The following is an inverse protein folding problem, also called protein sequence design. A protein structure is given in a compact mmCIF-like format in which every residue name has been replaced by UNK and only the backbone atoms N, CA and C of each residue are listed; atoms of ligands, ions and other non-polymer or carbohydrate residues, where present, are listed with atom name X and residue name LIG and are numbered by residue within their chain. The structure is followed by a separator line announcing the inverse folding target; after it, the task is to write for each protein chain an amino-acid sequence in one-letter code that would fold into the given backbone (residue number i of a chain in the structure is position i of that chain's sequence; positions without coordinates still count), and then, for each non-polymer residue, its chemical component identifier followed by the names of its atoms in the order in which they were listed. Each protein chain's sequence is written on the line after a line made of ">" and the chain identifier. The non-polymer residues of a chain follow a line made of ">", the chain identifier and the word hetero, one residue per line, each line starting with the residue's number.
data_IF_123712084401
#
_entry.id   IF_123712084401
#
_cell.length_a   1.000
_cell.length_b   1.000
_cell.length_c   1.000
_cell.angle_alpha   90.00
_cell.angle_beta   90.00
_cell.angle_gamma   90.00
#
_symmetry.space_group_name_H-M   'P 1'
#
loop_
_entity.id
_entity.type
_entity.pdbx_description
1 polymer ?
2 water ?
#
# COMPACT_ATOMS: atom_id res chain seq x y z
N UNK A 5 -9.41 -23.25 30.91
CA UNK A 5 -8.23 -22.77 30.20
C UNK A 5 -7.91 -21.32 30.55
N UNK A 6 -6.72 -20.88 30.14
CA UNK A 6 -6.24 -19.52 30.32
C UNK A 6 -6.05 -18.87 28.95
N UNK A 7 -6.61 -17.67 28.77
CA UNK A 7 -6.57 -16.98 27.48
C UNK A 7 -6.15 -15.53 27.66
N UNK A 8 -5.29 -15.03 26.75
CA UNK A 8 -4.81 -13.65 26.80
C UNK A 8 -4.79 -13.04 25.40
N UNK A 9 -5.06 -11.73 25.35
CA UNK A 9 -5.09 -10.96 24.11
C UNK A 9 -4.42 -9.61 24.36
N UNK A 10 -3.46 -9.23 23.51
CA UNK A 10 -2.90 -7.88 23.53
C UNK A 10 -3.56 -7.07 22.41
N UNK A 11 -4.40 -6.10 22.79
CA UNK A 11 -5.15 -5.34 21.79
C UNK A 11 -4.23 -4.46 20.96
N UNK A 12 -3.21 -3.88 21.59
CA UNK A 12 -2.26 -3.04 20.89
C UNK A 12 -1.31 -3.82 19.99
N UNK A 13 -1.39 -5.15 19.97
CA UNK A 13 -0.34 -5.92 19.31
C UNK A 13 -0.27 -5.62 17.82
N UNK A 14 -1.41 -5.62 17.13
CA UNK A 14 -1.32 -5.45 15.68
C UNK A 14 -0.79 -4.07 15.34
N UNK A 15 -1.17 -3.05 16.11
CA UNK A 15 -0.56 -1.74 15.95
C UNK A 15 0.96 -1.82 16.08
N UNK A 16 1.45 -2.42 17.18
CA UNK A 16 2.90 -2.47 17.43
C UNK A 16 3.63 -3.22 16.32
N UNK A 17 3.10 -4.38 15.91
CA UNK A 17 3.79 -5.18 14.91
C UNK A 17 3.82 -4.49 13.55
N UNK A 18 2.78 -3.73 13.22
CA UNK A 18 2.84 -2.96 11.98
C UNK A 18 3.87 -1.85 12.09
N UNK A 19 4.03 -1.28 13.28
CA UNK A 19 5.07 -0.28 13.48
C UNK A 19 6.45 -0.82 13.18
N UNK A 20 6.72 -2.05 13.60
CA UNK A 20 7.99 -2.68 13.27
C UNK A 20 8.02 -3.06 11.79
N UNK A 21 6.91 -3.55 11.24
CA UNK A 21 6.90 -3.86 9.81
C UNK A 21 7.19 -2.61 8.96
N UNK A 22 6.68 -1.46 9.37
CA UNK A 22 7.00 -0.23 8.65
C UNK A 22 8.48 0.11 8.77
N UNK A 23 9.08 -0.13 9.95
CA UNK A 23 10.52 0.11 10.11
C UNK A 23 11.32 -0.79 9.18
N UNK A 24 10.94 -2.06 9.07
CA UNK A 24 11.71 -2.94 8.20
C UNK A 24 11.60 -2.50 6.76
N UNK A 25 10.45 -1.92 6.39
CA UNK A 25 10.30 -1.41 5.03
C UNK A 25 11.21 -0.20 4.81
N UNK A 26 11.18 0.76 5.72
CA UNK A 26 12.05 1.93 5.56
C UNK A 26 13.53 1.52 5.56
N UNK A 27 13.88 0.44 6.24
CA UNK A 27 15.27 -0.04 6.25
C UNK A 27 15.56 -1.01 5.12
N UNK A 28 14.56 -1.30 4.28
CA UNK A 28 14.72 -2.23 3.16
C UNK A 28 15.25 -3.59 3.61
N UNK A 29 14.69 -4.09 4.71
CA UNK A 29 15.02 -5.42 5.23
C UNK A 29 13.84 -6.36 5.04
N UNK A 30 14.15 -7.58 4.59
CA UNK A 30 13.21 -8.67 4.37
C UNK A 30 12.24 -8.37 3.24
N UNK A 31 12.50 -7.34 2.43
CA UNK A 31 11.61 -7.02 1.32
C UNK A 31 11.75 -8.04 0.19
N UNK A 32 10.62 -8.37 -0.43
CA UNK A 32 10.60 -9.34 -1.52
C UNK A 32 9.95 -8.81 -2.79
N UNK A 33 9.55 -7.55 -2.85
CA UNK A 33 8.98 -6.98 -4.06
C UNK A 33 9.44 -5.53 -4.20
N UNK A 34 9.84 -5.15 -5.41
CA UNK A 34 10.18 -3.78 -5.76
C UNK A 34 9.19 -3.28 -6.79
N UNK A 35 8.40 -2.27 -6.42
CA UNK A 35 7.44 -1.67 -7.33
C UNK A 35 8.12 -0.54 -8.09
N UNK A 36 8.29 -0.71 -9.40
CA UNK A 36 8.83 0.34 -10.26
C UNK A 36 7.65 1.07 -10.88
N UNK A 37 7.46 2.32 -10.45
CA UNK A 37 6.30 3.12 -10.83
C UNK A 37 6.76 4.16 -11.84
N UNK A 38 6.30 4.00 -13.09
CA UNK A 38 6.51 4.98 -14.15
C UNK A 38 5.15 5.49 -14.61
N UNK A 39 4.96 6.80 -14.54
CA UNK A 39 3.69 7.45 -14.86
C UNK A 39 3.98 8.62 -15.80
N UNK A 40 3.47 8.53 -17.03
CA UNK A 40 3.57 9.60 -18.04
C UNK A 40 4.94 10.25 -18.12
N UNK A 41 5.02 11.52 -17.72
CA UNK A 41 6.26 12.27 -17.78
C UNK A 41 6.93 12.44 -16.43
N UNK A 42 6.29 12.00 -15.35
CA UNK A 42 6.91 12.04 -14.03
C UNK A 42 8.14 11.14 -13.99
N UNK A 43 9.14 11.48 -13.18
CA UNK A 43 10.33 10.62 -13.09
C UNK A 43 9.95 9.27 -12.50
N UNK A 44 10.58 8.21 -13.01
CA UNK A 44 10.32 6.88 -12.47
C UNK A 44 10.74 6.82 -11.00
N UNK A 45 9.95 6.12 -10.19
CA UNK A 45 10.29 5.87 -8.80
C UNK A 45 10.16 4.38 -8.49
N UNK A 46 10.72 4.00 -7.34
CA UNK A 46 10.82 2.62 -6.88
C UNK A 46 10.38 2.55 -5.42
N UNK A 47 9.63 1.51 -5.08
CA UNK A 47 9.25 1.27 -3.69
C UNK A 47 9.46 -0.20 -3.38
N UNK A 48 10.27 -0.49 -2.37
CA UNK A 48 10.44 -1.85 -1.89
C UNK A 48 9.42 -2.10 -0.78
N UNK A 49 8.95 -3.33 -0.68
CA UNK A 49 7.92 -3.66 0.30
C UNK A 49 7.90 -5.17 0.52
N UNK A 50 7.02 -5.62 1.41
CA UNK A 50 6.79 -7.04 1.65
C UNK A 50 5.47 -7.46 1.03
N UNK A 51 5.52 -8.47 0.16
CA UNK A 51 4.32 -8.91 -0.54
C UNK A 51 3.19 -9.25 0.42
N UNK A 52 3.52 -9.88 1.55
CA UNK A 52 2.46 -10.30 2.46
C UNK A 52 1.79 -9.10 3.10
N UNK A 53 2.52 -8.00 3.32
CA UNK A 53 1.85 -6.79 3.83
C UNK A 53 1.00 -6.15 2.73
N UNK A 54 1.57 -5.98 1.54
CA UNK A 54 0.77 -5.44 0.44
C UNK A 54 -0.48 -6.28 0.26
N UNK A 55 -0.31 -7.61 0.27
CA UNK A 55 -1.44 -8.53 0.08
C UNK A 55 -2.50 -8.36 1.16
N UNK A 56 -2.10 -7.95 2.37
CA UNK A 56 -3.03 -7.86 3.49
C UNK A 56 -3.90 -6.62 3.44
N UNK A 57 -3.56 -5.66 2.58
CA UNK A 57 -4.26 -4.39 2.55
C UNK A 57 -4.94 -4.13 1.21
N UNK A 58 -4.63 -4.91 0.18
CA UNK A 58 -5.16 -4.74 -1.16
C UNK A 58 -5.47 -6.09 -1.80
N UNK A 59 -6.74 -6.39 -2.05
CA UNK A 59 -7.08 -7.61 -2.79
C UNK A 59 -6.35 -7.75 -4.13
N UNK A 60 -5.97 -6.63 -4.76
CA UNK A 60 -5.31 -6.70 -6.07
C UNK A 60 -3.85 -7.14 -5.91
N UNK A 61 -3.17 -6.65 -4.88
CA UNK A 61 -1.82 -7.16 -4.63
C UNK A 61 -1.85 -8.64 -4.24
N UNK A 62 -2.84 -9.04 -3.43
CA UNK A 62 -2.91 -10.44 -3.00
C UNK A 62 -2.95 -11.39 -4.19
N UNK A 63 -3.87 -11.16 -5.14
CA UNK A 63 -3.96 -12.01 -6.33
C UNK A 63 -2.73 -11.87 -7.22
N UNK A 64 -2.21 -10.65 -7.36
CA UNK A 64 -0.97 -10.45 -8.10
C UNK A 64 0.18 -11.31 -7.55
N UNK A 65 0.24 -11.52 -6.24
CA UNK A 65 1.38 -12.21 -5.64
C UNK A 65 1.12 -13.68 -5.35
N UNK A 66 -0.13 -14.09 -5.12
CA UNK A 66 -0.40 -15.50 -4.87
C UNK A 66 -0.52 -16.20 -6.22
N UNK A 67 0.55 -16.91 -6.59
CA UNK A 67 0.60 -17.81 -7.74
C UNK A 67 1.25 -19.11 -7.28
N UNK A 68 1.08 -20.16 -8.09
CA UNK A 68 1.57 -21.47 -7.71
C UNK A 68 3.07 -21.52 -7.48
N UNK A 69 3.81 -20.59 -8.09
CA UNK A 69 5.26 -20.64 -8.03
C UNK A 69 5.79 -20.15 -6.68
N UNK A 70 6.87 -20.78 -6.24
CA UNK A 70 7.71 -20.26 -5.17
C UNK A 70 8.73 -19.34 -5.83
N UNK A 71 8.38 -18.05 -5.89
CA UNK A 71 9.29 -17.07 -6.47
C UNK A 71 10.56 -16.98 -5.62
N UNK A 72 11.70 -16.85 -6.29
CA UNK A 72 13.02 -16.90 -5.64
C UNK A 72 13.51 -15.48 -5.38
N UNK A 73 13.28 -15.00 -4.16
CA UNK A 73 13.85 -13.73 -3.74
C UNK A 73 13.06 -12.49 -4.13
N UNK A 74 13.63 -11.64 -5.00
CA UNK A 74 13.18 -10.26 -5.21
C UNK A 74 12.53 -10.07 -6.58
N UNK A 75 11.19 -10.00 -6.60
CA UNK A 75 10.42 -9.75 -7.82
C UNK A 75 10.29 -8.25 -8.06
N UNK A 76 10.54 -7.82 -9.30
CA UNK A 76 10.24 -6.47 -9.76
C UNK A 76 8.87 -6.47 -10.43
N UNK A 77 8.05 -5.47 -10.11
CA UNK A 77 6.73 -5.32 -10.70
C UNK A 77 6.63 -3.93 -11.31
N UNK A 78 6.33 -3.87 -12.61
CA UNK A 78 6.14 -2.59 -13.27
C UNK A 78 4.71 -2.12 -13.07
N UNK A 79 4.56 -0.90 -12.59
CA UNK A 79 3.25 -0.34 -12.29
C UNK A 79 2.98 0.86 -13.18
N UNK A 80 1.87 0.80 -13.90
CA UNK A 80 1.49 1.83 -14.85
C UNK A 80 0.25 2.56 -14.36
N UNK A 81 0.09 3.79 -14.83
CA UNK A 81 -1.18 4.47 -14.65
C UNK A 81 -1.48 4.98 -13.27
N UNK A 82 -0.49 5.01 -12.38
CA UNK A 82 -0.66 5.66 -11.09
C UNK A 82 0.59 6.48 -10.83
N UNK A 83 0.41 7.67 -10.29
CA UNK A 83 1.55 8.54 -10.04
C UNK A 83 2.39 7.98 -8.90
N UNK A 84 3.71 8.16 -8.94
CA UNK A 84 4.55 7.78 -7.80
C UNK A 84 4.05 8.26 -6.44
N UNK A 85 3.63 9.52 -6.30
CA UNK A 85 3.23 9.98 -4.97
C UNK A 85 1.97 9.29 -4.49
N UNK A 86 1.09 8.87 -5.40
CA UNK A 86 -0.11 8.16 -4.97
C UNK A 86 0.25 6.78 -4.46
N UNK A 87 1.01 6.01 -5.25
CA UNK A 87 1.53 4.72 -4.81
C UNK A 87 2.20 4.83 -3.44
N UNK A 88 3.10 5.81 -3.29
CA UNK A 88 3.74 6.03 -2.00
C UNK A 88 2.71 6.15 -0.89
N UNK A 89 1.68 6.97 -1.10
CA UNK A 89 0.70 7.17 -0.03
C UNK A 89 -0.11 5.92 0.24
N UNK A 90 -0.32 5.08 -0.79
CA UNK A 90 -1.07 3.84 -0.60
C UNK A 90 -0.23 2.82 0.16
N UNK A 91 1.03 2.65 -0.24
CA UNK A 91 1.98 1.83 0.53
C UNK A 91 2.01 2.27 1.99
N UNK A 92 2.13 3.57 2.22
CA UNK A 92 2.14 4.06 3.60
C UNK A 92 0.86 3.67 4.32
N UNK A 93 -0.29 3.74 3.63
CA UNK A 93 -1.53 3.34 4.28
C UNK A 93 -1.48 1.87 4.66
N UNK A 94 -1.01 1.02 3.74
CA UNK A 94 -0.91 -0.41 4.02
C UNK A 94 -0.06 -0.68 5.27
N UNK A 95 0.98 0.13 5.52
CA UNK A 95 1.90 -0.14 6.63
C UNK A 95 1.60 0.65 7.89
N UNK A 96 0.77 1.68 7.82
CA UNK A 96 0.57 2.58 8.96
C UNK A 96 -0.89 2.76 9.37
N UNK A 97 -1.85 2.34 8.54
CA UNK A 97 -3.29 2.50 8.72
C UNK A 97 -3.77 3.93 8.49
N UNK A 98 -2.89 4.86 8.12
CA UNK A 98 -3.22 6.26 7.92
C UNK A 98 -2.76 6.71 6.54
N UNK A 99 -3.38 7.77 6.06
CA UNK A 99 -2.99 8.36 4.78
C UNK A 99 -3.27 9.85 4.86
N UNK A 100 -2.42 10.65 4.22
CA UNK A 100 -2.53 12.09 4.30
C UNK A 100 -2.22 12.68 2.94
N UNK A 101 -2.93 13.76 2.60
CA UNK A 101 -2.85 14.37 1.27
C UNK A 101 -3.47 15.77 1.31
N UNK A 102 -3.06 16.61 0.36
CA UNK A 102 -3.67 17.92 0.21
C UNK A 102 -4.98 17.85 -0.56
N UNK A 103 -5.85 18.83 -0.31
CA UNK A 103 -7.24 18.77 -0.79
C UNK A 103 -7.35 18.58 -2.30
N UNK A 104 -6.26 18.79 -3.04
CA UNK A 104 -6.27 18.60 -4.48
C UNK A 104 -5.65 17.27 -4.90
N UNK A 105 -5.02 16.55 -3.97
CA UNK A 105 -4.56 15.19 -4.22
C UNK A 105 -5.68 14.17 -4.05
N UNK A 106 -6.75 14.51 -3.32
CA UNK A 106 -7.77 13.54 -2.92
C UNK A 106 -8.34 12.76 -4.11
N UNK A 107 -8.39 13.37 -5.29
CA UNK A 107 -9.02 12.68 -6.41
C UNK A 107 -8.11 11.60 -6.98
N UNK A 108 -6.82 11.90 -7.17
CA UNK A 108 -5.87 10.91 -7.68
C UNK A 108 -5.67 9.76 -6.70
N UNK A 109 -5.82 10.02 -5.40
CA UNK A 109 -5.64 8.96 -4.42
C UNK A 109 -6.81 8.00 -4.47
N UNK A 110 -8.02 8.52 -4.67
CA UNK A 110 -9.15 7.61 -4.84
C UNK A 110 -8.99 6.77 -6.09
N UNK A 111 -8.54 7.39 -7.19
CA UNK A 111 -8.21 6.64 -8.40
C UNK A 111 -7.29 5.47 -8.09
N UNK A 112 -6.17 5.74 -7.41
CA UNK A 112 -5.26 4.67 -7.04
C UNK A 112 -5.88 3.66 -6.09
N UNK A 113 -6.64 4.13 -5.10
CA UNK A 113 -7.30 3.23 -4.16
C UNK A 113 -8.35 2.36 -4.85
N UNK A 114 -9.11 2.92 -5.80
CA UNK A 114 -10.01 2.08 -6.57
C UNK A 114 -9.21 1.05 -7.37
N UNK A 115 -8.11 1.47 -7.99
CA UNK A 115 -7.33 0.54 -8.81
C UNK A 115 -6.75 -0.61 -7.99
N UNK A 116 -6.43 -0.39 -6.71
CA UNK A 116 -5.91 -1.47 -5.87
C UNK A 116 -6.92 -1.94 -4.84
N UNK A 117 -8.18 -1.56 -5.00
CA UNK A 117 -9.29 -2.07 -4.19
C UNK A 117 -8.98 -1.98 -2.71
N UNK A 118 -8.50 -0.79 -2.32
CA UNK A 118 -8.28 -0.49 -0.91
C UNK A 118 -9.57 0.14 -0.42
N UNK A 119 -10.53 -0.74 -0.09
CA UNK A 119 -11.88 -0.40 0.31
C UNK A 119 -11.94 0.79 1.27
N UNK A 120 -11.16 0.71 2.35
CA UNK A 120 -11.22 1.73 3.40
C UNK A 120 -10.93 3.12 2.85
N UNK A 121 -9.94 3.21 1.96
CA UNK A 121 -9.49 4.51 1.46
C UNK A 121 -10.47 5.07 0.43
N UNK A 122 -11.02 4.19 -0.41
CA UNK A 122 -12.05 4.60 -1.35
C UNK A 122 -13.21 5.26 -0.61
N UNK A 123 -13.72 4.59 0.42
CA UNK A 123 -14.86 5.14 1.15
C UNK A 123 -14.53 6.50 1.75
N UNK A 124 -13.29 6.71 2.19
CA UNK A 124 -12.93 7.96 2.85
C UNK A 124 -12.77 9.10 1.84
N UNK A 125 -12.09 8.85 0.73
CA UNK A 125 -11.94 9.88 -0.29
C UNK A 125 -13.28 10.27 -0.90
N UNK A 126 -14.22 9.32 -0.98
CA UNK A 126 -15.56 9.64 -1.47
C UNK A 126 -16.30 10.54 -0.49
N UNK A 127 -16.23 10.22 0.81
CA UNK A 127 -16.85 11.09 1.81
C UNK A 127 -16.32 12.52 1.71
N UNK A 128 -15.00 12.68 1.51
CA UNK A 128 -14.41 14.02 1.48
C UNK A 128 -14.90 14.81 0.27
N UNK A 129 -14.82 14.22 -0.92
CA UNK A 129 -15.25 14.93 -2.13
C UNK A 129 -16.71 15.36 -2.04
N UNK A 130 -17.57 14.50 -1.51
CA UNK A 130 -18.98 14.85 -1.35
C UNK A 130 -19.15 16.02 -0.37
N UNK A 131 -18.34 16.06 0.70
CA UNK A 131 -18.42 17.17 1.65
C UNK A 131 -17.92 18.48 1.07
N UNK A 132 -17.14 18.44 -0.02
CA UNK A 132 -16.73 19.66 -0.71
C UNK A 132 -17.86 20.25 -1.57
N UNK A 133 -19.11 20.00 -1.20
CA UNK A 133 -20.25 20.38 -2.04
C UNK A 133 -21.36 21.03 -1.21
#
# INVERSE_FOLDING_TARGET
>A
GGNRTFSYTLEDHTKQAFGIMNELRLSQQLCDVTLQVKYQDAPAAQFMAHKVVLASSSPVFKAMFTNGLREQGMEVVSIEGIHPKVMERLIEFAYTASISMGEKCVLHVMNGAVMYQIDSVVRACADFLVQQLD
#
